data_IF_501412624330
#
_entry.id   IF_501412624330
#
_cell.length_a   1.000
_cell.length_b   1.000
_cell.length_c   1.000
_cell.angle_alpha   90.00
_cell.angle_beta   90.00
_cell.angle_gamma   90.00
#
_symmetry.space_group_name_H-M   'P 1'
#
loop_
_entity.id
_entity.type
_entity.pdbx_description
1 polymer ?
#
# COMPACT_ATOMS: atom_id res chain seq x y z
N UNK A 1 -31.72 25.78 -20.86
CA UNK A 1 -31.52 26.67 -20.34
C UNK A 1 -32.66 27.88 -19.88
N UNK A 2 -32.84 28.50 -18.85
CA UNK A 2 -33.53 29.33 -18.53
C UNK A 2 -33.69 30.91 -18.60
N UNK A 3 -34.13 30.96 -19.87
CA UNK A 3 -34.43 32.70 -20.70
C UNK A 3 -35.38 33.27 -19.06
N UNK A 4 -34.55 34.13 -18.64
CA UNK A 4 -35.05 34.69 -17.77
C UNK A 4 -35.16 36.37 -18.25
N UNK A 5 -35.92 36.82 -18.31
CA UNK A 5 -36.08 38.33 -18.50
C UNK A 5 -35.76 39.46 -17.76
N UNK A 6 -35.12 40.30 -17.80
CA UNK A 6 -34.56 41.31 -16.80
C UNK A 6 -35.82 42.09 -16.53
N UNK A 7 -35.82 42.14 -15.25
CA UNK A 7 -37.05 42.47 -14.14
C UNK A 7 -38.58 41.88 -14.01
N UNK A 8 -38.38 40.37 -14.79
CA UNK A 8 -39.66 39.89 -14.14
C UNK A 8 -39.50 38.76 -13.03
N UNK A 9 -40.23 39.05 -12.04
CA UNK A 9 -40.39 37.87 -11.36
C UNK A 9 -40.53 36.94 -11.27
N UNK A 10 -39.79 35.23 -11.71
CA UNK A 10 -40.49 33.96 -11.97
C UNK A 10 -40.11 33.18 -10.84
N UNK A 11 -40.99 32.88 -10.33
CA UNK A 11 -41.15 31.36 -9.14
C UNK A 11 -40.75 30.12 -9.89
N UNK A 12 -39.97 29.92 -9.45
CA UNK A 12 -38.96 28.15 -9.67
C UNK A 12 -38.93 27.65 -8.95
N UNK A 13 -39.82 26.67 -8.58
CA UNK A 13 -40.19 25.25 -7.77
C UNK A 13 -39.48 24.14 -8.28
N UNK A 14 -38.89 23.95 -7.31
CA UNK A 14 -38.24 22.22 -7.39
C UNK A 14 -39.00 21.48 -6.26
N UNK A 15 -39.33 20.01 -7.31
CA UNK A 15 -39.30 19.48 -6.35
C UNK A 15 -38.12 18.04 -6.41
N UNK A 16 -37.58 17.96 -5.09
CA UNK A 16 -36.91 17.34 -4.90
C UNK A 16 -37.47 15.67 -4.38
N UNK A 17 -37.11 14.59 -4.96
CA UNK A 17 -37.69 13.24 -4.68
C UNK A 17 -36.33 12.50 -5.11
N UNK A 18 -36.05 12.19 -3.62
CA UNK A 18 -34.47 11.23 -3.57
C UNK A 18 -34.65 10.40 -2.15
N UNK A 19 -34.65 9.09 -2.69
CA UNK A 19 -34.14 7.85 -1.41
C UNK A 19 -33.62 8.11 -0.44
N UNK A 20 -32.30 8.96 -0.62
CA UNK A 20 -31.24 9.16 0.07
C UNK A 20 -31.03 10.45 0.12
N UNK A 21 -29.79 10.86 1.21
CA UNK A 21 -29.53 11.96 1.69
C UNK A 21 -28.99 12.96 0.43
N UNK A 22 -29.61 13.94 -0.59
CA UNK A 22 -28.82 14.54 -1.28
C UNK A 22 -28.49 15.81 -0.63
N UNK A 23 -27.72 17.00 -0.98
CA UNK A 23 -27.43 18.20 -0.76
C UNK A 23 -27.61 18.87 -2.04
N UNK A 24 -28.59 19.60 -2.10
CA UNK A 24 -29.17 20.24 -3.53
C UNK A 24 -28.97 21.80 -3.00
N UNK A 25 -27.69 22.14 -3.77
CA UNK A 25 -27.21 23.63 -3.46
C UNK A 25 -27.82 24.16 -4.87
N UNK A 26 -28.91 24.74 -4.73
CA UNK A 26 -29.43 25.45 -6.00
C UNK A 26 -28.65 26.63 -6.17
N UNK A 27 -27.84 26.84 -7.23
CA UNK A 27 -27.57 27.92 -7.61
C UNK A 27 -27.47 28.37 -9.42
N UNK A 28 -28.17 29.80 -9.38
CA UNK A 28 -28.37 30.35 -10.87
C UNK A 28 -27.03 30.39 -11.34
N UNK A 29 -26.40 30.19 -12.39
CA UNK A 29 -25.20 30.20 -13.07
C UNK A 29 -25.09 30.59 -14.81
N UNK A 30 -24.91 31.82 -15.06
CA UNK A 30 -24.69 32.06 -16.69
C UNK A 30 -24.18 30.33 -17.22
N UNK A 31 -24.47 30.39 -18.28
CA UNK A 31 -23.88 28.98 -18.70
C UNK A 31 -22.39 29.13 -19.00
N UNK A 32 -21.74 30.18 -19.40
CA UNK A 32 -20.03 30.58 -19.93
C UNK A 32 -19.54 30.03 -17.88
N UNK A 33 -20.21 30.31 -16.86
CA UNK A 33 -19.98 30.18 -15.35
C UNK A 33 -19.66 28.96 -15.12
N UNK A 34 -21.04 28.15 -15.55
CA UNK A 34 -21.21 26.65 -15.49
C UNK A 34 -19.98 26.09 -16.14
N UNK A 35 -20.06 26.53 -17.37
CA UNK A 35 -18.68 25.45 -17.91
C UNK A 35 -17.22 25.55 -17.58
N UNK A 36 -17.10 26.89 -16.87
CA UNK A 36 -15.43 27.14 -16.25
C UNK A 36 -16.00 26.32 -15.02
N UNK A 37 -17.10 26.35 -13.98
CA UNK A 37 -16.75 25.90 -13.13
C UNK A 37 -16.59 24.05 -13.51
N UNK A 38 -17.02 23.68 -14.05
CA UNK A 38 -17.75 22.13 -14.46
C UNK A 38 -16.28 21.90 -14.72
N UNK A 39 -15.57 22.54 -15.74
CA UNK A 39 -13.76 22.43 -15.78
C UNK A 39 -12.92 22.16 -15.07
N UNK A 40 -13.24 22.81 -14.11
CA UNK A 40 -12.03 23.11 -12.93
C UNK A 40 -12.39 21.42 -12.10
N UNK A 41 -13.27 21.63 -12.20
CA UNK A 41 -13.91 20.44 -11.24
C UNK A 41 -13.69 19.41 -11.82
N UNK A 42 -13.88 18.94 -13.32
CA UNK A 42 -12.98 18.06 -14.06
C UNK A 42 -11.74 17.59 -14.12
N UNK A 43 -10.74 18.99 -14.13
CA UNK A 43 -9.68 18.99 -14.01
C UNK A 43 -8.88 18.76 -12.69
N UNK A 44 -9.88 19.73 -11.42
CA UNK A 44 -9.16 18.94 -9.88
C UNK A 44 -9.41 16.86 -9.99
N UNK A 45 -10.53 16.42 -10.19
CA UNK A 45 -10.65 15.23 -10.42
C UNK A 45 -9.49 14.47 -11.25
N UNK A 46 -9.22 15.00 -12.08
CA UNK A 46 -8.75 14.22 -13.17
C UNK A 46 -6.92 14.16 -12.48
N UNK A 47 -6.45 15.41 -11.84
CA UNK A 47 -5.23 15.34 -10.67
C UNK A 47 -5.40 13.96 -10.11
N UNK A 48 -6.58 14.68 -8.97
CA UNK A 48 -6.53 13.37 -7.95
C UNK A 48 -6.70 11.88 -8.41
N UNK A 49 -7.53 11.50 -9.28
CA UNK A 49 -7.35 10.44 -10.12
C UNK A 49 -6.00 9.77 -10.58
N UNK A 50 -5.50 10.79 -11.22
CA UNK A 50 -3.97 10.85 -11.86
C UNK A 50 -2.80 9.92 -10.82
N UNK A 51 -3.10 10.83 -9.44
CA UNK A 51 -1.94 10.35 -8.64
C UNK A 51 -2.84 9.06 -7.55
N UNK A 52 -3.72 9.09 -7.44
CA UNK A 52 -3.89 7.21 -7.26
C UNK A 52 -3.74 6.08 -8.25
N UNK A 53 -3.87 6.57 -9.91
CA UNK A 53 -3.46 5.88 -10.63
C UNK A 53 -1.71 5.63 -11.15
N UNK A 54 -1.10 6.62 -10.70
CA UNK A 54 0.18 6.54 -10.72
C UNK A 54 0.54 5.93 -9.14
N UNK A 55 0.26 5.60 -8.12
CA UNK A 55 0.23 4.84 -6.87
C UNK A 55 0.09 3.59 -7.25
N UNK A 56 -0.89 3.31 -8.07
CA UNK A 56 -1.66 2.00 -8.64
C UNK A 56 -0.47 1.35 -9.37
N UNK A 57 -0.37 1.80 -10.37
CA UNK A 57 1.23 1.37 -11.92
C UNK A 57 2.16 1.32 -10.39
N UNK A 58 3.01 2.42 -10.00
CA UNK A 58 3.96 1.67 -9.00
C UNK A 58 3.92 0.64 -8.09
N UNK A 59 2.65 0.75 -7.28
CA UNK A 59 2.46 -0.71 -6.72
C UNK A 59 2.31 -1.94 -7.12
N UNK A 60 2.05 -1.75 -8.16
CA UNK A 60 2.10 -3.33 -9.43
C UNK A 60 2.86 -3.44 -9.70
N UNK A 61 3.71 -2.56 -10.37
CA UNK A 61 5.20 -2.75 -10.49
C UNK A 61 6.05 -3.60 -9.53
N UNK A 62 6.08 -2.52 -7.88
CA UNK A 62 6.78 -3.17 -6.89
C UNK A 62 6.08 -4.74 -6.73
N UNK A 63 4.84 -5.17 -6.47
CA UNK A 63 4.46 -6.15 -6.10
C UNK A 63 4.88 -7.52 -7.44
N UNK A 64 5.05 -7.47 -9.00
CA UNK A 64 5.76 -8.15 -9.98
C UNK A 64 7.57 -8.26 -9.60
N UNK A 65 7.70 -7.27 -9.12
CA UNK A 65 9.23 -7.46 -8.92
C UNK A 65 10.01 -7.78 -7.68
N UNK A 66 9.24 -7.59 -6.71
CA UNK A 66 9.49 -8.06 -4.94
C UNK A 66 9.12 -9.34 -4.67
N UNK A 67 7.47 -9.52 -5.32
CA UNK A 67 6.81 -10.53 -5.30
C UNK A 67 6.12 -10.17 -3.34
N UNK A 68 6.06 -9.06 -3.14
CA UNK A 68 5.61 -9.39 -1.87
C UNK A 68 4.26 -8.77 -1.64
N UNK A 69 3.51 -9.70 -0.94
CA UNK A 69 1.92 -9.73 -0.92
C UNK A 69 1.27 -7.98 -0.35
N UNK A 70 2.22 -7.65 0.61
CA UNK A 70 1.63 -6.22 0.78
C UNK A 70 1.27 -5.04 -0.39
N UNK A 71 1.95 -5.91 -1.39
CA UNK A 71 1.85 -4.06 -2.21
C UNK A 71 0.68 -4.83 -3.09
N UNK A 72 0.41 -5.71 -3.48
CA UNK A 72 -0.67 -6.18 -4.29
C UNK A 72 -1.89 -6.01 -3.38
N UNK A 73 -1.70 -6.08 -1.75
CA UNK A 73 -3.16 -5.62 -1.10
C UNK A 73 -3.16 -3.96 -1.16
N UNK A 74 -2.49 -3.24 -1.04
CA UNK A 74 -2.24 -1.76 -1.23
C UNK A 74 -3.24 -1.63 -2.51
N UNK A 75 -2.23 -2.24 -3.42
CA UNK A 75 -2.94 -2.07 -4.85
C UNK A 75 -4.38 -1.97 -4.75
N UNK A 76 -5.19 -3.30 -4.38
CA UNK A 76 -6.29 -3.33 -4.44
C UNK A 76 -7.53 -2.13 -3.40
N UNK A 77 -6.54 -1.78 -2.43
CA UNK A 77 -7.17 -0.39 -1.87
C UNK A 77 -7.11 0.44 -2.76
N UNK A 78 -6.03 0.58 -3.37
CA UNK A 78 -6.21 2.11 -4.30
C UNK A 78 -7.35 2.07 -5.60
N UNK A 79 -7.35 0.71 -5.96
CA UNK A 79 -8.56 0.55 -7.08
C UNK A 79 -9.80 0.49 -6.21
N UNK A 80 -10.43 0.05 -4.96
CA UNK A 80 -11.64 0.34 -4.52
C UNK A 80 -11.60 1.68 -4.00
N UNK A 81 -10.73 2.24 -4.03
CA UNK A 81 -10.99 3.93 -3.39
C UNK A 81 -10.78 4.58 -4.86
N UNK A 82 -10.32 4.53 -5.75
CA UNK A 82 -10.68 5.09 -7.07
C UNK A 82 -12.07 5.03 -7.74
N UNK A 83 -12.59 3.62 -7.93
CA UNK A 83 -13.72 3.20 -8.07
C UNK A 83 -14.96 4.17 -7.53
N UNK A 84 -14.53 4.06 -6.24
CA UNK A 84 -15.69 5.02 -5.40
C UNK A 84 -15.42 6.64 -5.17
N UNK A 85 -14.29 7.26 -5.48
CA UNK A 85 -14.06 8.73 -6.09
C UNK A 85 -14.49 8.70 -7.39
N UNK A 86 -14.46 7.76 -8.46
CA UNK A 86 -15.18 7.89 -9.69
C UNK A 86 -16.94 8.09 -9.53
N UNK A 87 -17.22 7.37 -8.86
CA UNK A 87 -18.62 7.41 -8.57
C UNK A 87 -19.22 8.16 -7.42
N UNK A 88 -18.55 8.98 -6.63
CA UNK A 88 -18.93 9.88 -5.94
C UNK A 88 -19.00 11.24 -6.63
N UNK A 89 -17.76 11.47 -7.54
CA UNK A 89 -18.25 12.49 -8.44
C UNK A 89 -18.69 12.69 -9.59
N UNK A 90 -19.16 11.42 -9.84
CA UNK A 90 -20.62 11.02 -11.19
C UNK A 90 -19.39 10.98 -12.51
N UNK A 91 -18.15 11.03 -12.81
CA UNK A 91 -17.31 10.64 -13.18
C UNK A 91 -17.57 9.39 -14.15
N UNK A 92 -18.04 8.10 -13.39
CA UNK A 92 -18.27 6.58 -13.58
C UNK A 92 -19.50 6.47 -14.67
N UNK A 93 -20.49 7.69 -14.21
CA UNK A 93 -21.31 7.39 -15.22
C UNK A 93 -21.43 7.90 -16.46
N UNK A 94 -20.48 9.16 -16.35
CA UNK A 94 -20.10 9.87 -17.67
C UNK A 94 -19.29 8.87 -18.62
N UNK A 95 -17.93 8.24 -18.21
CA UNK A 95 -16.93 7.52 -18.79
C UNK A 95 -17.26 6.15 -18.61
N UNK A 96 -17.35 5.35 -17.82
CA UNK A 96 -17.03 3.86 -17.68
C UNK A 96 -18.18 3.27 -17.60
N UNK A 97 -19.70 3.76 -17.47
CA UNK A 97 -20.63 3.05 -17.05
C UNK A 97 -22.19 3.49 -17.37
N UNK A 98 -21.96 4.18 -18.50
CA UNK A 98 -23.36 5.48 -18.76
C UNK A 98 -24.46 4.45 -19.17
N UNK A 99 -24.15 2.82 -19.49
CA UNK A 99 -25.34 2.39 -20.14
C UNK A 99 -25.66 1.49 -19.15
N UNK A 100 -25.22 0.98 -17.90
CA UNK A 100 -24.97 0.16 -17.05
C UNK A 100 -26.56 0.37 -15.79
N UNK A 101 -27.27 0.92 -15.58
CA UNK A 101 -28.19 1.41 -14.33
C UNK A 101 -27.40 0.26 -13.23
N UNK A 102 -27.70 -0.94 -13.16
CA UNK A 102 -27.40 -1.71 -12.24
C UNK A 102 -26.02 -1.25 -11.56
N UNK A 103 -24.87 -0.86 -12.33
CA UNK A 103 -23.21 -0.43 -11.61
C UNK A 103 -23.65 0.56 -11.37
N UNK A 104 -24.44 1.72 -12.01
CA UNK A 104 -24.43 2.61 -11.36
C UNK A 104 -25.06 2.79 -9.85
N UNK A 105 -25.94 2.12 -9.83
CA UNK A 105 -26.50 2.35 -8.33
C UNK A 105 -26.57 1.12 -7.25
N UNK A 106 -25.42 0.35 -7.57
CA UNK A 106 -24.25 -0.25 -6.73
C UNK A 106 -23.35 -0.26 -6.44
N UNK A 107 -22.52 0.52 -7.41
CA UNK A 107 -20.89 0.99 -7.25
C UNK A 107 -20.52 1.64 -6.13
N UNK A 108 -21.15 2.31 -5.46
CA UNK A 108 -21.30 3.69 -4.33
C UNK A 108 -20.58 2.28 -3.47
N UNK A 109 -22.26 1.84 -2.96
CA UNK A 109 -21.72 0.94 -1.71
C UNK A 109 -20.95 0.03 -2.27
N UNK A 110 -20.72 -0.43 -3.15
CA UNK A 110 -19.41 -1.83 -3.44
C UNK A 110 -18.54 -1.42 -3.04
N UNK A 111 -18.12 -0.28 -3.76
CA UNK A 111 -16.74 0.45 -3.46
C UNK A 111 -16.45 0.21 -2.37
N UNK A 112 -17.31 1.15 -1.49
CA UNK A 112 -17.15 1.64 -0.05
C UNK A 112 -16.76 0.10 0.99
N UNK A 113 -17.64 -0.44 0.89
CA UNK A 113 -17.13 -1.50 1.02
C UNK A 113 -15.96 -2.54 1.23
N UNK A 114 -15.80 -2.68 -0.06
CA UNK A 114 -14.44 -3.42 -0.63
C UNK A 114 -13.23 -2.41 -0.08
N UNK A 115 -13.50 -1.29 -0.13
CA UNK A 115 -11.98 -0.35 0.53
C UNK A 115 -12.09 -0.61 1.98
N UNK A 116 -13.23 -0.88 3.05
CA UNK A 116 -12.79 -1.20 4.16
C UNK A 116 -12.31 -2.68 4.08
N UNK A 117 -12.70 -3.57 3.20
CA UNK A 117 -12.25 -5.08 3.19
C UNK A 117 -11.05 -4.99 2.89
N UNK A 118 -10.21 -4.36 1.88
CA UNK A 118 -9.02 -4.61 1.42
C UNK A 118 -8.18 -3.43 2.71
N UNK A 119 -8.58 -2.47 2.98
CA UNK A 119 -7.97 -2.03 4.05
C UNK A 119 -7.81 -2.79 5.16
N UNK A 120 -8.47 -3.68 5.96
CA UNK A 120 -8.45 -4.81 7.15
C UNK A 120 -7.50 -5.25 7.00
N UNK A 121 -7.59 -6.22 5.22
CA UNK A 121 -6.52 -7.18 4.61
C UNK A 121 -4.70 -6.16 4.67
N UNK A 122 -4.42 -5.22 4.24
CA UNK A 122 -3.55 -4.24 4.05
C UNK A 122 -3.05 -4.31 5.67
N UNK A 123 -3.89 -3.60 6.39
CA UNK A 123 -3.42 -3.54 7.69
C UNK A 123 -2.53 -4.69 8.57
N UNK A 124 -3.93 -5.72 8.53
CA UNK A 124 -3.13 -7.22 8.91
C UNK A 124 -1.66 -7.54 7.88
N UNK A 125 -1.64 -7.23 6.85
CA UNK A 125 -0.12 -7.60 6.01
C UNK A 125 0.78 -6.83 6.55
N UNK A 126 1.04 -5.30 7.21
CA UNK A 126 1.68 -4.60 7.40
C UNK A 126 2.14 -4.75 8.65
N UNK A 127 0.93 -5.40 9.45
CA UNK A 127 1.61 -5.00 11.40
C UNK A 127 1.67 -6.43 11.53
N UNK A 128 1.92 -7.52 10.48
CA UNK A 128 1.85 -9.00 10.91
C UNK A 128 2.37 -9.50 12.01
N UNK A 129 3.59 -9.00 12.34
CA UNK A 129 4.08 -8.94 13.41
C UNK A 129 3.91 -8.62 14.96
N UNK A 130 3.26 -7.77 14.74
CA UNK A 130 2.78 -6.85 15.69
C UNK A 130 1.38 -7.28 16.45
N UNK A 131 0.69 -7.67 15.86
CA UNK A 131 -0.90 -7.79 16.40
C UNK A 131 -0.62 -9.50 16.86
N UNK A 132 -1.47 -9.40 18.13
CA UNK A 132 -1.67 -11.23 18.12
C UNK A 132 -2.96 -11.71 17.32
N UNK A 133 -2.39 -13.26 17.49
CA UNK A 133 -3.47 -14.17 16.49
C UNK A 133 -4.96 -13.30 15.89
N UNK A 134 -5.67 -13.30 17.36
CA UNK A 134 -7.08 -12.70 17.41
C UNK A 134 -6.78 -12.07 16.42
N UNK A 135 -6.46 -10.45 16.87
CA UNK A 135 -6.59 -9.34 16.06
C UNK A 135 -6.37 -9.83 14.52
N UNK A 136 -5.11 -10.65 14.18
CA UNK A 136 -5.18 -10.86 12.59
C UNK A 136 -6.06 -11.92 12.34
N UNK A 137 -7.15 -12.48 12.86
CA UNK A 137 -7.84 -13.55 12.52
C UNK A 137 -8.95 -12.49 12.84
N UNK A 138 -9.46 -11.20 13.57
CA UNK A 138 -10.42 -10.50 13.43
C UNK A 138 -10.56 -10.17 12.33
N UNK A 139 -9.01 -8.85 11.92
CA UNK A 139 -9.02 -8.10 10.69
C UNK A 139 -9.45 -9.17 9.63
N UNK A 140 -9.00 -10.71 9.27
CA UNK A 140 -9.16 -11.40 8.01
C UNK A 140 -10.92 -12.13 8.03
N UNK A 141 -11.61 -11.99 9.34
CA UNK A 141 -12.80 -12.46 9.31
C UNK A 141 -14.02 -11.02 8.97
N UNK A 142 -12.99 -9.99 9.67
CA UNK A 142 -14.26 -8.53 9.38
C UNK A 142 -13.93 -8.12 7.43
N UNK A 143 -12.71 -8.62 7.24
CA UNK A 143 -12.70 -8.33 5.49
C UNK A 143 -13.40 -9.21 4.55
N UNK A 144 -13.94 -10.82 5.10
CA UNK A 144 -14.31 -11.81 4.87
C UNK A 144 -16.01 -11.87 4.88
N UNK A 145 -16.56 -10.72 5.87
CA UNK A 145 -17.65 -10.68 6.46
C UNK A 145 -18.19 -8.86 5.61
N UNK A 146 -17.12 -7.86 5.26
CA UNK A 146 -17.94 -7.00 4.15
C UNK A 146 -17.70 -7.26 3.03
N UNK A 147 -16.94 -8.49 2.46
CA UNK A 147 -17.05 -8.85 1.61
C UNK A 147 -18.60 -10.07 1.18
N UNK A 148 -18.97 -10.32 2.25
CA UNK A 148 -20.15 -11.12 2.14
C UNK A 148 -21.20 -9.74 2.24
N UNK A 149 -21.06 -8.94 2.74
CA UNK A 149 -22.11 -7.72 2.97
C UNK A 149 -22.32 -7.22 1.54
N UNK A 150 -20.60 -7.19 0.66
CA UNK A 150 -20.68 -6.38 -0.41
C UNK A 150 -21.47 -7.09 -1.28
N UNK A 151 -21.26 -8.63 -1.23
CA UNK A 151 -21.87 -9.25 -2.32
C UNK A 151 -23.81 -9.71 -1.98
N UNK A 152 -24.34 -9.37 -0.87
CA UNK A 152 -25.37 -9.40 -0.75
C UNK A 152 -25.82 -8.23 -0.99
N UNK A 153 -25.30 -6.63 -0.76
CA UNK A 153 -25.47 -5.79 -1.37
C UNK A 153 -25.72 -5.55 -2.88
N UNK A 154 -25.08 -6.47 -3.65
CA UNK A 154 -24.89 -6.57 -5.13
C UNK A 154 -25.97 -7.07 -6.12
N UNK A 155 -26.58 -8.44 -4.93
CA UNK A 155 -27.74 -8.85 -5.10
C UNK A 155 -29.19 -8.38 -4.68
N UNK A 156 -29.45 -7.16 -4.37
CA UNK A 156 -30.20 -5.98 -3.77
C UNK A 156 -30.65 -6.96 -3.03
N UNK A 157 -30.14 -7.61 -2.02
CA UNK A 157 -30.37 -8.23 -0.56
C UNK A 157 -30.48 -6.99 0.42
N UNK A 158 -30.24 -6.03 0.07
CA UNK A 158 -29.72 -5.26 1.47
C UNK A 158 -30.43 -3.96 1.00
N UNK A 159 -30.57 -3.41 2.10
CA UNK A 159 -31.43 -1.83 1.85
C UNK A 159 -30.29 -0.88 2.04
N UNK A 160 -30.32 0.65 1.32
CA UNK A 160 -29.61 1.63 1.32
C UNK A 160 -29.11 1.97 2.52
N UNK A 161 -30.41 1.93 3.60
CA UNK A 161 -30.45 2.23 4.64
C UNK A 161 -29.37 1.18 5.86
N UNK A 162 -29.37 0.28 5.53
CA UNK A 162 -28.39 -0.71 6.03
C UNK A 162 -27.09 -0.96 5.54
N UNK A 163 -26.90 -0.68 4.30
CA UNK A 163 -25.43 0.08 3.75
C UNK A 163 -24.76 0.99 4.82
N UNK A 164 -25.24 1.97 4.61
CA UNK A 164 -25.22 3.28 5.71
C UNK A 164 -24.35 2.91 6.94
N UNK A 165 -25.40 1.73 7.76
CA UNK A 165 -25.21 1.29 8.86
C UNK A 165 -23.95 0.39 9.46
N UNK A 166 -23.60 -0.37 7.92
CA UNK A 166 -22.93 -1.27 7.92
C UNK A 166 -21.49 -0.83 7.59
N UNK A 167 -21.68 0.11 6.71
CA UNK A 167 -20.04 1.27 6.49
C UNK A 167 -19.77 2.09 7.59
N UNK A 168 -20.91 2.58 8.32
CA UNK A 168 -20.49 3.13 9.62
C UNK A 168 -19.58 2.36 10.46
N UNK A 169 -20.48 1.15 10.97
CA UNK A 169 -19.97 0.88 11.76
C UNK A 169 -18.78 0.32 12.02
N UNK A 170 -18.39 -0.75 10.83
CA UNK A 170 -17.68 -1.51 10.17
C UNK A 170 -16.49 -1.04 9.23
N UNK A 171 -16.61 0.08 8.69
CA UNK A 171 -15.81 0.62 8.31
C UNK A 171 -14.25 1.80 9.16
N UNK A 172 -14.41 1.89 10.45
CA UNK A 172 -13.80 1.68 11.67
C UNK A 172 -12.96 1.27 11.91
N UNK A 173 -13.41 0.09 12.04
CA UNK A 173 -12.81 -1.36 12.52
C UNK A 173 -11.58 -1.60 12.44
N UNK A 174 -11.28 -1.49 11.15
CA UNK A 174 -9.71 -2.10 10.46
C UNK A 174 -8.45 -1.20 11.32
N UNK A 175 -8.97 0.54 11.90
CA UNK A 175 -8.11 1.01 12.04
C UNK A 175 -8.50 0.94 13.74
N UNK A 176 -9.50 0.86 14.50
CA UNK A 176 -9.49 0.14 15.59
C UNK A 176 -8.91 -1.21 15.96
N UNK A 177 -8.81 -2.10 15.47
CA UNK A 177 -8.40 -2.86 15.51
C UNK A 177 -6.86 -2.94 15.68
N UNK A 178 -6.55 -2.33 14.63
CA UNK A 178 -5.08 -1.90 14.21
C UNK A 178 -4.15 -0.81 14.86
N UNK A 179 -5.08 -0.33 15.84
CA UNK A 179 -4.64 0.51 16.63
C UNK A 179 -3.54 0.21 17.56
N UNK A 180 -3.97 -0.73 18.57
CA UNK A 180 -2.69 -1.34 19.16
C UNK A 180 -1.56 -1.81 18.30
N UNK A 181 -1.71 -2.48 17.54
CA UNK A 181 -0.16 -2.52 17.07
C UNK A 181 0.73 -1.24 16.43
N UNK A 182 -0.14 -0.32 15.63
CA UNK A 182 0.31 1.03 15.35
C UNK A 182 1.44 1.45 16.46
N UNK A 183 0.53 2.09 17.56
CA UNK A 183 0.80 2.26 18.90
C UNK A 183 2.00 1.23 19.27
N UNK A 184 2.14 0.06 19.18
CA UNK A 184 3.17 -0.44 19.76
C UNK A 184 4.45 -0.35 19.39
N UNK A 185 4.27 -0.04 17.68
CA UNK A 185 5.33 0.13 17.09
C UNK A 185 6.05 2.26 17.19
N UNK A 186 4.94 2.63 17.36
CA UNK A 186 5.36 3.88 18.09
C UNK A 186 6.13 4.09 18.99
N UNK A 187 5.74 2.92 20.20
CA UNK A 187 6.38 3.18 21.38
C UNK A 187 7.81 2.02 21.15
N UNK A 188 8.14 1.58 20.04
CA UNK A 188 9.62 0.84 19.86
C UNK A 188 10.50 2.12 18.92
N UNK A 189 9.47 3.01 18.41
CA UNK A 189 10.34 4.76 17.83
C UNK A 189 10.11 4.15 16.60
N UNK A 190 9.62 3.26 16.07
CA UNK A 190 9.51 2.96 14.26
C UNK A 190 8.25 3.84 13.81
N UNK A 191 8.79 4.56 12.83
CA UNK A 191 8.16 5.30 11.79
C UNK A 191 6.93 5.02 11.54
N UNK A 192 6.60 3.33 11.05
CA UNK A 192 5.68 2.85 10.37
C UNK A 192 4.09 3.34 10.90
N UNK A 193 4.78 3.25 12.49
CA UNK A 193 3.53 3.16 13.48
C UNK A 193 3.00 4.97 13.57
N UNK A 194 4.23 5.56 13.24
CA UNK A 194 3.82 7.12 13.47
C UNK A 194 3.12 7.34 11.71
N UNK A 195 3.48 7.34 11.33
CA UNK A 195 2.90 7.71 9.71
C UNK A 195 1.16 6.82 9.51
N UNK A 196 0.84 5.38 10.48
CA UNK A 196 -0.45 5.19 10.92
C UNK A 196 -1.25 5.69 11.62
N UNK A 197 -0.80 6.08 12.74
CA UNK A 197 -1.59 7.23 13.16
C UNK A 197 -1.89 8.45 12.52
N UNK A 198 -0.93 8.92 11.93
CA UNK A 198 -1.12 10.12 11.57
C UNK A 198 -2.41 10.29 10.16
N UNK A 199 -1.96 8.86 9.46
CA UNK A 199 -2.97 8.83 8.41
C UNK A 199 -4.54 8.63 8.88
N UNK A 200 -4.84 7.64 9.92
CA UNK A 200 -6.21 7.37 10.46
C UNK A 200 -6.74 8.84 10.87
N UNK A 201 -5.68 9.60 11.60
CA UNK A 201 -6.39 11.15 12.51
C UNK A 201 -6.54 11.48 11.08
N UNK A 202 -6.00 12.02 10.04
CA UNK A 202 -6.20 13.03 8.96
C UNK A 202 -7.62 12.55 8.42
N UNK A 203 -7.80 11.50 8.30
CA UNK A 203 -9.04 10.44 7.67
C UNK A 203 -9.74 10.49 8.30
N UNK A 204 -9.70 10.28 10.18
CA UNK A 204 -10.61 10.47 10.91
C UNK A 204 -11.69 11.87 10.57
N UNK A 205 -10.59 12.79 10.38
CA UNK A 205 -10.67 14.45 10.53
C UNK A 205 -11.79 14.78 9.49
N UNK A 206 -11.00 14.18 8.28
CA UNK A 206 -11.86 14.55 6.87
C UNK A 206 -12.71 14.01 6.76
N UNK A 207 -12.92 12.34 7.31
CA UNK A 207 -14.27 11.66 7.25
C UNK A 207 -15.17 12.60 8.26
N UNK A 208 -15.21 12.88 9.71
CA UNK A 208 -16.41 13.93 10.66
C UNK A 208 -16.57 15.50 10.16
N UNK A 209 -15.46 16.12 9.05
CA UNK A 209 -16.14 17.34 8.68
C UNK A 209 -16.84 16.67 7.12
N UNK A 210 -16.98 15.83 6.36
CA UNK A 210 -17.72 15.56 5.53
C UNK A 210 -19.26 15.26 5.61
N UNK A 211 -19.03 14.08 6.89
CA UNK A 211 -20.45 13.90 7.76
C UNK A 211 -21.24 14.75 8.00
N UNK A 212 -20.24 15.83 8.84
CA UNK A 212 -20.88 17.51 9.23
C UNK A 212 -21.35 18.20 8.19
N UNK A 213 -20.63 18.13 7.28
CA UNK A 213 -21.47 18.53 5.45
C UNK A 213 -22.72 18.03 4.96
N UNK A 214 -22.91 16.77 5.24
CA UNK A 214 -24.24 16.27 4.86
C UNK A 214 -25.06 16.62 5.31
N UNK A 215 -24.82 16.30 6.82
CA UNK A 215 -26.19 16.81 7.76
C UNK A 215 -26.25 18.40 8.09
N UNK A 216 -25.87 18.90 7.07
CA UNK A 216 -26.06 20.14 7.05
C UNK A 216 -26.00 20.62 8.11
N UNK A 217 -24.52 20.42 9.30
CA UNK A 217 -24.23 21.10 10.34
C UNK A 217 -22.87 22.26 10.28
N UNK A 218 -22.58 22.27 8.92
CA UNK A 218 -21.65 22.69 8.22
C UNK A 218 -22.07 23.52 6.92
N UNK A 219 -21.61 24.49 6.96
CA UNK A 219 -22.10 25.11 5.11
C UNK A 219 -21.48 23.93 4.30
N UNK A 220 -21.84 24.26 3.41
CA UNK A 220 -20.97 23.52 2.31
C UNK A 220 -20.23 24.60 1.19
N UNK A 221 -19.45 24.20 1.44
CA UNK A 221 -17.66 25.01 0.62
C UNK A 221 -17.44 23.82 -0.42
N UNK A 222 -15.78 24.94 -0.75
CA UNK A 222 -15.35 23.69 -1.80
C UNK A 222 -14.13 22.72 -1.07
N UNK A 223 -13.88 23.08 -0.02
CA UNK A 223 -12.80 22.74 0.83
C UNK A 223 -13.58 21.24 2.28
N UNK A 224 -14.98 21.46 2.22
CA UNK A 224 -15.85 21.04 3.09
C UNK A 224 -16.61 19.49 1.93
N UNK A 225 -16.45 19.76 1.03
CA UNK A 225 -17.69 18.89 -0.51
C UNK A 225 -15.99 17.79 -0.56
N UNK A 226 -15.03 18.37 -0.79
CA UNK A 226 -13.93 17.82 -1.18
C UNK A 226 -13.28 17.60 0.10
N UNK A 227 -13.04 17.83 1.24
CA UNK A 227 -12.30 17.31 2.55
C UNK A 227 -11.87 15.65 2.29
N UNK A 228 -13.28 14.48 2.27
CA UNK A 228 -13.06 12.84 2.03
C UNK A 228 -12.20 12.78 0.70
N UNK A 229 -12.06 13.47 -0.51
CA UNK A 229 -10.97 13.16 -1.21
C UNK A 229 -9.99 13.19 -0.88
N UNK A 230 -9.38 14.94 -0.55
CA UNK A 230 -8.29 14.80 0.17
C UNK A 230 -7.78 14.49 1.42
N UNK A 231 -8.57 13.99 2.10
CA UNK A 231 -7.89 13.28 3.28
C UNK A 231 -7.67 11.66 3.08
N UNK A 232 -8.21 10.83 1.88
CA UNK A 232 -7.81 9.81 0.80
C UNK A 232 -6.81 9.76 0.26
N UNK A 233 -6.50 11.09 -0.60
CA UNK A 233 -5.47 11.34 -1.23
C UNK A 233 -3.94 11.05 -0.35
N UNK A 234 -4.05 11.72 0.75
CA UNK A 234 -3.57 12.24 2.05
C UNK A 234 -2.77 10.72 2.17
N UNK A 235 -3.98 9.80 2.57
CA UNK A 235 -3.91 8.61 3.11
C UNK A 235 -3.20 7.73 1.89
N UNK A 236 -3.68 7.34 1.01
CA UNK A 236 -2.41 6.54 -0.39
C UNK A 236 -1.35 7.33 -0.48
N UNK A 237 -0.49 8.75 -0.18
CA UNK A 237 0.41 8.91 0.13
C UNK A 237 1.32 8.31 1.53
N UNK A 238 0.41 8.43 2.56
CA UNK A 238 1.17 7.87 3.41
C UNK A 238 1.55 6.28 3.76
N UNK A 239 0.25 5.84 3.13
CA UNK A 239 0.13 4.10 2.97
C UNK A 239 1.45 3.94 2.12
N UNK A 240 1.08 4.02 0.72
CA UNK A 240 2.80 4.25 0.29
C UNK A 240 3.91 4.62 0.73
N UNK A 241 4.24 5.80 1.86
CA UNK A 241 5.36 5.42 2.11
C UNK A 241 5.24 4.37 3.52
N UNK A 242 4.31 3.74 3.68
CA UNK A 242 4.70 2.90 5.10
C UNK A 242 4.80 1.43 4.60
N UNK A 243 4.62 1.26 2.92
CA UNK A 243 4.71 0.08 2.52
C UNK A 243 6.27 0.11 2.15
N UNK A 244 6.52 1.39 1.57
CA UNK A 244 7.95 1.53 1.46
C UNK A 244 9.09 1.03 2.61
N UNK A 245 8.75 1.77 3.59
CA UNK A 245 9.37 1.60 4.61
C UNK A 245 9.60 0.41 5.31
N UNK A 246 8.15 -0.68 5.37
CA UNK A 246 8.26 -1.87 5.54
C UNK A 246 9.40 -2.70 5.04
N UNK A 247 9.21 -2.45 3.63
CA UNK A 247 9.84 -3.58 2.51
C UNK A 247 11.33 -3.58 2.84
N UNK A 248 11.67 -1.92 3.12
CA UNK A 248 13.08 -1.25 2.94
C UNK A 248 13.58 -1.91 4.60
N UNK A 249 12.91 -2.08 5.46
CA UNK A 249 13.14 -2.76 6.92
C UNK A 249 13.69 -4.28 6.50
N UNK A 250 12.53 -5.15 5.75
CA UNK A 250 12.71 -6.62 5.89
C UNK A 250 14.06 -6.60 4.77
N UNK A 251 14.34 -6.21 4.26
CA UNK A 251 15.41 -6.12 3.10
C UNK A 251 16.56 -5.74 3.68
N UNK A 252 16.58 -4.60 4.96
CA UNK A 252 17.70 -4.31 5.77
C UNK A 252 17.95 -5.75 6.60
N UNK A 253 17.03 -6.10 7.12
CA UNK A 253 17.43 -7.44 7.83
C UNK A 253 17.65 -8.73 7.00
N UNK A 254 17.04 -9.00 6.19
CA UNK A 254 17.79 -10.05 5.22
C UNK A 254 19.05 -9.79 4.60
N UNK A 255 19.54 -8.91 4.38
CA UNK A 255 20.95 -8.26 4.21
C UNK A 255 22.03 -8.29 5.33
N UNK A 256 21.48 -8.02 6.30
CA UNK A 256 22.44 -8.26 7.65
C UNK A 256 22.94 -9.84 7.77
N UNK A 257 21.31 -10.74 8.18
CA UNK A 257 21.41 -12.20 8.13
C UNK A 257 22.27 -13.07 7.08
N UNK A 258 22.43 -12.27 6.19
CA UNK A 258 23.37 -12.97 4.52
C UNK A 258 25.11 -12.38 5.16
N UNK A 259 24.71 -11.13 5.45
CA UNK A 259 26.42 -11.02 5.72
C UNK A 259 27.29 -11.49 7.03
N UNK A 260 25.95 -11.74 7.91
CA UNK A 260 26.40 -13.06 9.34
C UNK A 260 26.79 -14.05 8.90
N UNK A 261 26.31 -14.51 7.86
CA UNK A 261 26.39 -15.78 7.22
C UNK A 261 27.84 -16.05 6.19
N UNK A 262 28.00 -14.81 5.38
CA UNK A 262 28.85 -15.34 4.74
C UNK A 262 30.29 -14.59 6.03
N UNK A 263 30.01 -14.32 6.73
CA UNK A 263 31.29 -13.67 7.94
C UNK A 263 31.25 -15.07 8.59
N UNK A 264 30.46 -15.70 8.96
CA UNK A 264 30.77 -17.31 9.93
C UNK A 264 31.09 -18.12 8.65
N UNK A 265 31.26 -18.07 7.21
CA UNK A 265 31.18 -19.22 6.32
C UNK A 265 32.81 -18.65 6.11
N UNK A 266 33.11 -17.09 6.20
CA UNK A 266 34.23 -16.93 5.48
C UNK A 266 35.33 -17.30 6.83
N UNK A 267 35.18 -16.91 8.70
CA UNK A 267 35.78 -17.56 9.64
C UNK A 267 35.71 -19.42 9.78
N UNK A 268 34.40 -19.72 9.17
CA UNK A 268 34.95 -21.06 9.06
C UNK A 268 35.77 -22.07 8.00
N UNK A 269 36.33 -20.87 7.11
CA UNK A 269 37.11 -21.33 5.84
C UNK A 269 38.65 -20.59 6.00
N UNK A 270 38.60 -19.83 6.49
CA UNK A 270 39.86 -19.30 7.33
C UNK A 270 40.61 -19.80 8.73
N UNK A 271 41.86 -19.96 8.59
CA UNK A 271 42.63 -20.60 9.59
C UNK A 271 42.77 -19.03 10.85
N UNK A 272 42.28 -19.03 11.83
CA UNK A 272 42.41 -17.65 12.54
C UNK A 272 43.79 -17.32 13.12
N UNK A 273 45.00 -18.14 13.22
CA UNK A 273 46.20 -17.46 13.26
C UNK A 273 47.57 -16.89 12.10
N UNK A 274 46.83 -18.06 10.33
CA UNK A 274 47.49 -17.10 9.46
C UNK A 274 46.98 -16.57 8.43
N UNK A 275 45.58 -16.15 8.94
CA UNK A 275 44.37 -15.91 7.75
C UNK A 275 44.28 -16.26 6.24
N UNK A 276 45.02 -17.60 6.29
CA UNK A 276 44.90 -18.26 5.02
C UNK A 276 43.63 -18.89 5.05
N UNK A 277 43.76 -20.05 3.95
CA UNK A 277 42.42 -20.59 3.99
C UNK A 277 42.71 -21.86 4.63
N UNK A 278 42.00 -22.74 5.32
CA UNK A 278 41.93 -23.66 5.74
C UNK A 278 41.85 -24.89 4.81
N UNK A 279 41.80 -26.31 5.20
CA UNK A 279 41.88 -27.30 4.68
C UNK A 279 40.84 -26.90 4.37
N UNK A 280 39.45 -27.02 4.70
CA UNK A 280 38.27 -27.54 4.26
C UNK A 280 38.05 -25.84 2.98
N UNK A 281 38.35 -24.55 3.06
CA UNK A 281 38.11 -23.55 2.58
C UNK A 281 38.81 -23.52 0.60
N UNK A 282 40.14 -24.11 1.36
CA UNK A 282 40.72 -24.69 0.17
C UNK A 282 40.22 -25.75 -0.92
N UNK A 283 39.78 -27.04 -0.26
CA UNK A 283 38.99 -27.86 -1.10
C UNK A 283 37.82 -27.22 -1.60
N UNK A 284 37.43 -26.42 -1.20
CA UNK A 284 35.94 -25.77 -1.66
C UNK A 284 36.83 -25.02 -2.72
N UNK A 285 37.54 -24.20 -3.00
CA UNK A 285 37.92 -23.38 -3.61
C UNK A 285 38.48 -24.30 -4.61
N UNK A 286 39.08 -25.30 -4.42
CA UNK A 286 39.73 -25.98 -5.54
C UNK A 286 38.30 -26.53 -6.53
N UNK A 287 37.72 -27.05 -5.73
CA UNK A 287 36.43 -28.07 -6.13
C UNK A 287 35.52 -27.14 -7.04
N UNK A 288 35.11 -25.90 -6.82
CA UNK A 288 34.61 -24.78 -7.37
C UNK A 288 35.92 -24.31 -8.71
N UNK A 289 36.74 -24.38 -8.83
CA UNK A 289 37.72 -23.80 -9.92
C UNK A 289 37.80 -25.10 -10.62
N UNK A 290 37.97 -26.30 -10.49
CA UNK A 290 38.02 -27.56 -11.62
C UNK A 290 36.53 -27.65 -12.30
N UNK A 291 35.37 -27.15 -11.71
CA UNK A 291 34.12 -26.22 -12.90
C UNK A 291 34.06 -25.59 -13.56
N UNK A 292 34.99 -24.63 -13.38
CA UNK A 292 35.27 -23.67 -14.56
C UNK A 292 36.43 -24.41 -15.51
N UNK A 293 35.79 -24.96 -16.17
CA UNK A 293 37.00 -25.10 -17.32
C UNK A 293 36.95 -23.87 -18.52
N UNK A 294 37.67 -23.23 -18.93
CA UNK A 294 37.89 -22.70 -20.05
C UNK A 294 37.98 -23.65 -21.12
N UNK A 295 37.29 -23.11 -22.68
CA UNK A 295 37.40 -23.81 -23.20
C UNK A 295 39.16 -23.97 -23.86
N UNK A 296 39.96 -22.91 -23.46
CA UNK A 296 41.40 -23.08 -23.54
C UNK A 296 42.61 -23.40 -22.33
N UNK A 297 43.51 -24.26 -23.09
CA UNK A 297 44.08 -24.91 -21.98
C UNK A 297 44.50 -23.98 -20.63
N UNK A 298 44.51 -23.88 -19.67
CA UNK A 298 44.70 -23.68 -18.38
C UNK A 298 45.66 -24.66 -17.66
N UNK A 299 46.77 -24.99 -18.07
CA UNK A 299 48.01 -25.84 -16.88
C UNK A 299 47.60 -25.44 -15.09
N UNK A 300 47.42 -26.33 -14.59
CA UNK A 300 47.00 -25.63 -12.98
C UNK A 300 48.17 -26.56 -12.56
N UNK A 301 49.09 -25.86 -11.37
CA UNK A 301 50.03 -26.21 -10.51
C UNK A 301 49.47 -26.39 -9.20
N UNK A 302 50.09 -27.05 -7.74
CA UNK A 302 49.48 -27.61 -6.70
C UNK A 302 50.85 -27.13 -6.21
N UNK A 303 51.13 -26.03 -4.90
CA UNK A 303 52.74 -26.23 -4.30
C UNK A 303 52.44 -26.22 -3.06
N UNK A 304 53.22 -27.18 -2.90
CA UNK A 304 53.48 -28.06 -1.36
C UNK A 304 54.62 -27.30 -0.43
N UNK A 305 54.46 -26.64 0.63
CA UNK A 305 55.47 -26.01 1.45
C UNK A 305 55.60 -26.76 2.56
N UNK A 306 56.65 -27.18 2.72
CA UNK A 306 57.11 -28.01 4.25
C UNK A 306 57.59 -27.17 4.83
N UNK A 307 57.70 -27.10 6.38
CA UNK A 307 59.46 -26.39 7.17
C UNK A 307 59.77 -27.80 7.82
N UNK A 308 60.89 -28.06 7.72
CA UNK A 308 61.88 -29.02 8.67
C UNK A 308 62.22 -28.05 9.45
N UNK A 309 61.60 -28.60 10.89
CA UNK A 309 62.27 -28.05 12.40
C UNK A 309 63.68 -28.46 12.38
N UNK A 310 64.79 -28.11 11.84
CA UNK A 310 66.15 -28.41 12.80
C UNK A 310 66.52 -28.43 14.10
N UNK A 311 66.93 -29.46 14.81
CA UNK A 311 67.53 -29.21 15.90
C UNK A 311 68.32 -28.38 16.57
N UNK A 312 69.25 -27.53 15.29
CA UNK A 312 70.10 -26.67 15.67
C UNK A 312 69.47 -25.46 15.24
N UNK A 313 69.74 -24.55 16.73
CA UNK A 313 68.96 -23.10 16.20
C UNK A 313 70.04 -22.89 15.25
N UNK A 314 69.45 -22.13 13.81
CA UNK A 314 69.61 -21.18 13.06
C UNK A 314 69.08 -21.11 11.50
N UNK A 315 68.91 -21.58 11.16
CA UNK A 315 68.39 -22.08 9.63
C UNK A 315 66.91 -22.95 9.55
N UNK A 316 65.99 -21.95 9.25
CA UNK A 316 64.80 -23.04 8.93
C UNK A 316 64.74 -23.24 7.02
N UNK A 317 65.37 -24.59 6.41
CA UNK A 317 65.14 -24.22 4.92
C UNK A 317 63.77 -24.91 4.46
N UNK A 318 62.97 -23.70 3.65
CA UNK A 318 61.86 -24.47 2.75
C UNK A 318 62.17 -24.66 1.30
N UNK A 319 61.41 -26.00 1.43
CA UNK A 319 61.48 -27.24 0.27
C UNK A 319 60.25 -26.61 -0.43
N UNK A 320 60.27 -26.99 -1.65
CA UNK A 320 58.99 -26.40 -2.34
C UNK A 320 59.00 -27.51 -3.64
N UNK A 321 57.59 -28.15 -3.30
CA UNK A 321 57.51 -29.17 -4.24
C UNK A 321 56.39 -29.24 -5.10
N UNK A 322 56.36 -28.71 -6.70
CA UNK A 322 55.42 -28.15 -7.89
C UNK A 322 54.68 -29.46 -8.30
N UNK A 323 53.77 -29.85 -8.37
CA UNK A 323 53.04 -30.90 -8.89
C UNK A 323 52.18 -30.40 -9.97
N UNK A 324 52.68 -30.15 -11.02
CA UNK A 324 51.42 -29.95 -12.43
C UNK A 324 51.17 -31.22 -12.96
#
# INVERSE_FOLDING_TARGET
MLDLVPGQTVDVLFRVDTRSSIIVPVQFLKPAAFHSRANHEFLLQGILIAIGLCLLVYSLQQWLNLKDIVYAKYAAVIVCHLLFSMHLFGLGAIYLWTDRPWIEVHMAGLSLLMVSATLALFVEAVLADDLHRYERLALKVLAGLLVLFALVFALDLMNNRLLGVVSAVFGLMPALIGLRGALARVRRGDNVGTYFIVAWAGYFLTGVIFSLTINGRIGVNFWTLHALQFGATFDMLLFMRIVVLRTAAEHRVAQIARHERDMMKSLANTDSLTALKNRRGLNEALATSYRWRPAIGCWRCTCWISMVSSRSMTNSVMTWATNC
#
